data_IF_420417926993
#
_entry.id   IF_420417926993
#
_cell.length_a   1.000
_cell.length_b   1.000
_cell.length_c   1.000
_cell.angle_alpha   90.00
_cell.angle_beta   90.00
_cell.angle_gamma   90.00
#
_symmetry.space_group_name_H-M   'P 1'
#
loop_
_entity.id
_entity.type
_entity.pdbx_description
1 polymer ?
#
# COMPACT_ATOMS: atom_id res chain seq x y z
N UNK A 1 20.84 7.98 8.95
CA UNK A 1 19.68 8.27 7.10
C UNK A 1 19.51 7.36 6.74
N UNK A 2 18.03 7.57 6.13
CA UNK A 2 16.83 6.73 6.05
C UNK A 2 16.85 6.66 4.61
N UNK A 3 16.73 5.64 3.68
CA UNK A 3 16.91 4.99 2.01
C UNK A 3 15.06 5.08 2.15
N UNK A 4 14.82 5.40 0.68
CA UNK A 4 13.69 5.32 0.13
C UNK A 4 13.59 3.63 -0.70
N UNK A 5 12.72 3.21 -1.43
CA UNK A 5 12.46 2.10 -2.08
C UNK A 5 11.58 2.74 -3.20
N UNK A 6 11.79 1.51 -4.16
CA UNK A 6 11.08 1.70 -5.50
C UNK A 6 10.33 1.19 -5.75
N UNK A 7 8.68 0.90 -5.79
CA UNK A 7 8.31 0.03 -6.08
C UNK A 7 7.25 0.16 -7.09
N UNK A 8 6.38 -0.54 -7.72
CA UNK A 8 5.61 -1.08 -8.81
C UNK A 8 4.13 -0.81 -7.77
N UNK A 9 3.14 -0.20 -8.87
CA UNK A 9 1.72 -0.20 -8.58
C UNK A 9 0.82 -0.43 -8.93
N UNK A 10 0.29 -1.75 -8.14
CA UNK A 10 -0.35 -2.89 -8.95
C UNK A 10 -1.81 -2.55 -8.55
N UNK A 11 -2.67 -1.73 -7.98
CA UNK A 11 -3.65 -1.05 -8.33
C UNK A 11 -4.00 -0.14 -6.58
N UNK A 12 -5.52 0.10 -6.77
CA UNK A 12 -5.93 0.50 -5.08
C UNK A 12 -7.67 -0.44 -4.85
N UNK A 13 -7.31 -0.30 -3.64
CA UNK A 13 -8.49 -1.21 -2.80
C UNK A 13 -8.81 -1.13 -1.29
N UNK A 14 -9.73 -1.65 -0.77
CA UNK A 14 -9.67 -0.59 0.98
C UNK A 14 -9.38 -1.51 1.98
N UNK A 15 -8.88 -0.86 3.29
CA UNK A 15 -8.97 -2.22 3.94
C UNK A 15 -10.13 -1.22 4.87
N UNK A 16 -10.84 -2.60 5.28
CA UNK A 16 -12.32 -2.66 6.29
C UNK A 16 -11.62 -2.20 8.22
N UNK A 17 -12.03 -1.46 9.01
CA UNK A 17 -10.77 -1.24 10.07
C UNK A 17 -12.35 -1.33 10.85
N UNK A 18 -11.84 -2.04 12.39
CA UNK A 18 -12.23 -2.65 13.25
C UNK A 18 -13.92 -1.39 14.04
N UNK A 19 -13.55 -0.39 13.33
CA UNK A 19 -14.42 0.76 13.56
C UNK A 19 -15.39 1.04 12.88
N UNK A 20 -15.42 0.10 11.81
CA UNK A 20 -16.21 0.42 10.30
C UNK A 20 -15.79 1.09 9.54
N UNK A 21 -14.83 1.96 9.64
CA UNK A 21 -14.53 2.70 8.58
C UNK A 21 -13.82 2.04 7.21
N UNK A 22 -14.07 2.40 5.83
CA UNK A 22 -12.92 2.41 4.80
C UNK A 22 -12.31 2.87 4.36
N UNK A 23 -10.79 2.49 4.32
CA UNK A 23 -9.64 3.67 4.18
C UNK A 23 -9.35 2.92 2.63
N UNK A 24 -9.34 3.72 1.75
CA UNK A 24 -8.78 3.72 0.38
C UNK A 24 -7.19 3.27 0.46
N UNK A 25 -6.65 2.45 -0.13
CA UNK A 25 -5.20 2.22 -0.23
C UNK A 25 -4.70 2.25 -1.45
N UNK A 26 -3.55 2.34 -2.02
CA UNK A 26 -2.89 1.98 -3.31
C UNK A 26 -1.97 0.81 -2.88
N UNK A 27 -2.03 -0.68 -3.46
CA UNK A 27 -1.02 -1.40 -3.18
C UNK A 27 0.37 -1.36 -4.01
N UNK A 28 1.17 -1.38 -3.35
CA UNK A 28 2.31 -1.25 -4.23
C UNK A 28 3.56 -2.74 -4.10
N UNK A 29 4.06 -2.86 -4.96
CA UNK A 29 4.91 -4.30 -4.77
C UNK A 29 6.12 -3.91 -4.78
N UNK A 30 6.98 -4.57 -4.09
CA UNK A 30 8.48 -4.47 -3.91
C UNK A 30 9.16 -6.11 -4.59
N UNK A 31 9.55 -5.33 -5.95
CA UNK A 31 10.50 -6.46 -6.85
C UNK A 31 11.22 -6.24 -6.20
N UNK A 32 12.28 -7.52 -6.34
CA UNK A 32 13.68 -7.75 -6.55
C UNK A 32 14.64 -7.05 -5.01
N UNK A 33 13.78 -6.70 -4.12
CA UNK A 33 14.52 -6.36 -2.56
C UNK A 33 15.23 -6.91 -1.89
#
# INVERSE_FOLDING_TARGET
MRSGVIAKKMGMTRLFKDDGRHVPVTVLSLENC
#
